data_IF_925197810693
#
_entry.id   IF_925197810693
#
_cell.length_a   1.000
_cell.length_b   1.000
_cell.length_c   1.000
_cell.angle_alpha   90.00
_cell.angle_beta   90.00
_cell.angle_gamma   90.00
#
_symmetry.space_group_name_H-M   'P 1'
#
loop_
_entity.id
_entity.type
_entity.pdbx_description
1 polymer ?
#
# COMPACT_ATOMS: atom_id res chain seq x y z
N UNK A 1 7.33 18.25 10.33
CA UNK A 1 5.75 18.66 9.79
C UNK A 1 5.19 17.78 10.16
N UNK A 2 3.99 17.36 10.77
CA UNK A 2 3.32 16.65 10.96
C UNK A 2 3.12 16.14 9.59
N UNK A 3 2.34 14.41 9.44
CA UNK A 3 2.06 13.70 8.52
C UNK A 3 0.42 14.24 8.50
N UNK A 4 0.03 14.45 7.48
CA UNK A 4 -1.53 14.72 6.79
C UNK A 4 -2.05 13.89 6.38
N UNK A 5 -3.53 13.54 7.20
CA UNK A 5 -4.23 12.22 7.51
C UNK A 5 -5.70 12.57 6.61
N UNK A 6 -6.24 11.89 5.43
CA UNK A 6 -7.63 12.03 5.33
C UNK A 6 -8.17 10.68 5.96
N UNK A 7 -9.04 10.78 6.23
CA UNK A 7 -10.08 9.27 7.14
C UNK A 7 -11.53 9.21 5.95
N UNK A 8 -11.70 8.00 5.23
CA UNK A 8 -12.56 7.90 4.80
C UNK A 8 -13.45 6.69 5.13
N UNK A 9 -14.56 6.67 5.59
CA UNK A 9 -15.18 5.42 5.55
C UNK A 9 -17.00 5.76 5.97
N UNK A 10 -17.60 4.91 5.70
CA UNK A 10 -19.37 5.80 5.84
C UNK A 10 -19.77 5.60 7.16
N UNK A 11 -19.12 4.92 8.49
CA UNK A 11 -19.71 5.03 9.45
C UNK A 11 -18.63 6.12 10.01
N UNK A 12 -19.81 6.94 10.77
CA UNK A 12 -19.33 8.08 11.09
C UNK A 12 -18.37 7.53 12.55
N UNK A 13 -19.13 6.93 13.06
CA UNK A 13 -18.50 6.84 14.63
C UNK A 13 -17.09 5.76 14.72
N UNK A 14 -16.60 5.37 13.29
CA UNK A 14 -15.29 4.66 12.92
C UNK A 14 -14.14 6.10 12.34
N UNK A 15 -14.84 6.61 11.66
CA UNK A 15 -14.71 8.28 11.37
C UNK A 15 -13.83 8.82 12.33
N UNK A 16 -14.71 9.19 13.41
CA UNK A 16 -14.71 9.80 14.22
C UNK A 16 -13.59 9.31 15.61
N UNK A 17 -13.81 8.10 15.49
CA UNK A 17 -12.75 7.18 16.40
C UNK A 17 -11.14 7.24 15.87
N UNK A 18 -11.22 7.16 14.32
CA UNK A 18 -9.55 6.48 14.01
C UNK A 18 -9.18 8.31 14.02
N UNK A 19 -9.89 9.26 13.53
CA UNK A 19 -9.25 10.69 13.74
C UNK A 19 -9.36 11.25 15.28
N UNK A 20 -9.75 10.74 16.10
CA UNK A 20 -9.51 10.99 17.15
C UNK A 20 -7.84 10.23 17.72
N UNK A 21 -8.07 9.02 17.57
CA UNK A 21 -6.70 8.23 17.67
C UNK A 21 -5.29 8.97 17.10
N UNK A 22 -5.70 9.41 15.49
CA UNK A 22 -4.58 9.80 15.07
C UNK A 22 -4.21 11.36 15.48
N UNK A 23 -5.15 12.09 15.57
CA UNK A 23 -5.09 13.42 16.34
C UNK A 23 -4.13 13.48 18.05
N UNK A 24 -4.59 12.24 18.04
CA UNK A 24 -3.56 12.02 19.67
C UNK A 24 -2.36 11.99 19.81
N UNK A 25 -1.68 11.77 18.54
CA UNK A 25 -0.35 11.21 18.42
C UNK A 25 0.16 12.68 17.84
N UNK A 26 1.45 13.09 18.39
CA UNK A 26 1.81 14.24 17.99
C UNK A 26 2.48 14.42 16.26
N UNK A 27 2.93 13.81 16.34
CA UNK A 27 3.74 13.92 14.30
C UNK A 27 2.73 13.36 13.33
N UNK A 28 1.11 13.50 13.69
CA UNK A 28 -0.16 13.07 12.67
C UNK A 28 -1.19 14.26 12.76
N UNK A 29 -1.91 14.81 11.57
CA UNK A 29 -2.50 15.24 11.45
C UNK A 29 -3.82 15.04 10.76
N UNK A 30 -5.05 14.86 11.16
CA UNK A 30 -6.20 14.57 10.22
C UNK A 30 -6.56 15.66 9.83
N UNK A 31 -6.33 15.93 8.51
CA UNK A 31 -6.56 16.88 8.03
C UNK A 31 -8.17 17.08 7.19
N UNK A 32 -9.16 16.18 7.24
CA UNK A 32 -10.16 16.08 6.70
C UNK A 32 -11.02 14.27 7.17
N UNK A 33 -12.05 14.24 6.83
CA UNK A 33 -13.21 13.01 6.92
C UNK A 33 -13.81 12.94 5.83
N UNK A 34 -14.22 12.14 5.18
CA UNK A 34 -14.98 11.57 4.30
C UNK A 34 -16.05 10.62 4.38
N UNK A 35 -17.33 10.61 4.12
CA UNK A 35 -18.12 9.25 4.33
C UNK A 35 -18.54 9.00 3.17
N UNK A 36 -17.95 9.10 1.71
CA UNK A 36 -18.16 8.10 0.59
C UNK A 36 -16.64 8.70 -0.22
N UNK A 37 -16.41 7.73 -1.06
CA UNK A 37 -15.64 7.95 -2.09
C UNK A 37 -15.39 8.90 -3.54
N UNK A 38 -16.85 9.63 -3.85
CA UNK A 38 -16.42 10.32 -4.67
C UNK A 38 -16.45 11.84 -3.23
N UNK A 39 -16.83 12.27 -2.22
CA UNK A 39 -16.31 13.26 -1.27
C UNK A 39 -14.93 13.31 -0.87
N UNK A 40 -13.90 11.82 -0.81
CA UNK A 40 -12.97 11.61 -0.96
C UNK A 40 -11.76 11.95 -1.89
N UNK A 41 -12.56 12.20 -3.28
CA UNK A 41 -11.94 12.44 -4.16
C UNK A 41 -11.43 14.25 -4.46
N UNK A 42 -12.89 14.99 -4.01
CA UNK A 42 -12.50 16.16 -3.67
C UNK A 42 -11.78 16.76 -2.55
N UNK A 43 -11.64 16.05 -1.25
CA UNK A 43 -11.30 16.24 -0.55
C UNK A 43 -9.93 15.82 -0.28
N UNK A 44 -9.36 14.99 -0.94
CA UNK A 44 -7.87 14.43 -1.70
C UNK A 44 -7.14 16.09 -2.30
N UNK A 45 -8.15 15.99 -3.59
CA UNK A 45 -7.50 17.22 -4.31
C UNK A 45 -7.35 18.27 -3.41
N UNK A 46 -8.14 19.34 -2.70
CA UNK A 46 -8.36 20.09 -2.22
C UNK A 46 -7.00 20.24 -0.87
N UNK A 47 -7.20 19.29 0.01
CA UNK A 47 -5.91 19.01 1.12
C UNK A 47 -4.52 18.54 0.96
N UNK A 48 -4.87 18.01 0.22
CA UNK A 48 -3.29 17.39 -0.51
C UNK A 48 -2.44 16.50 0.92
N UNK A 49 -3.65 15.66 1.77
CA UNK A 49 -3.13 14.45 2.23
C UNK A 49 -1.52 13.98 1.89
N UNK A 50 -0.86 13.48 2.86
CA UNK A 50 -0.24 12.37 2.26
C UNK A 50 -0.64 11.20 2.53
N UNK A 51 -1.32 10.79 3.28
CA UNK A 51 -1.98 9.42 3.66
C UNK A 51 -3.53 9.83 3.48
N UNK A 52 -3.88 8.64 2.99
CA UNK A 52 -5.79 8.17 2.86
C UNK A 52 -6.07 7.24 3.60
N UNK A 53 -6.74 7.12 4.81
CA UNK A 53 -7.03 5.96 5.53
C UNK A 53 -8.80 5.93 4.58
N UNK A 54 -8.57 4.12 4.10
CA UNK A 54 -9.69 4.72 2.86
C UNK A 54 -10.72 3.17 2.73
N UNK A 55 -11.97 3.29 3.90
CA UNK A 55 -12.48 2.08 3.32
C UNK A 55 -12.72 1.28 2.13
N UNK A 56 -12.63 0.11 2.12
CA UNK A 56 -12.90 -0.69 0.64
C UNK A 56 -14.70 -0.37 0.13
N UNK A 57 -15.77 -0.50 1.34
CA UNK A 57 -17.01 -0.47 0.62
C UNK A 57 -17.59 0.58 0.92
N UNK A 58 -18.29 1.60 0.30
CA UNK A 58 -18.66 2.62 0.57
C UNK A 58 -19.96 2.80 -0.32
N UNK A 59 -20.77 3.57 0.40
CA UNK A 59 -22.06 3.90 -1.00
C UNK A 59 -21.36 5.10 -1.80
N UNK A 60 -22.25 5.25 -2.80
CA UNK A 60 -22.04 6.24 -4.20
C UNK A 60 -21.00 5.75 -4.70
N UNK A 61 -19.42 5.99 -4.23
CA UNK A 61 -18.41 5.27 -4.81
C UNK A 61 -17.63 4.75 -3.63
N UNK A 62 -17.27 3.37 -4.16
CA UNK A 62 -16.26 2.75 -3.44
C UNK A 62 -14.81 2.81 -2.93
N UNK A 63 -14.16 2.55 -2.04
CA UNK A 63 -12.79 2.95 -1.86
C UNK A 63 -11.64 2.79 -3.41
N UNK A 64 -11.90 1.42 -3.82
CA UNK A 64 -11.19 0.85 -4.79
C UNK A 64 -11.22 2.10 -6.40
N UNK A 65 -12.48 2.46 -6.55
CA UNK A 65 -12.91 3.40 -7.52
C UNK A 65 -12.68 4.78 -7.19
N UNK A 66 -12.52 5.22 -5.75
CA UNK A 66 -12.19 6.73 -5.31
C UNK A 66 -10.36 6.60 -5.44
N UNK A 67 -9.76 5.71 -4.94
CA UNK A 67 -8.40 5.01 -5.02
C UNK A 67 -7.94 5.30 -6.87
N UNK A 68 -8.43 4.81 -7.59
CA UNK A 68 -8.17 4.57 -9.19
C UNK A 68 -8.35 5.78 -9.27
N UNK A 69 -9.58 7.15 -9.15
CA UNK A 69 -9.43 8.35 -9.38
C UNK A 69 -8.73 9.40 -8.57
N UNK A 70 -8.46 9.41 -7.39
CA UNK A 70 -7.27 10.21 -7.14
C UNK A 70 -6.12 10.20 -7.54
N UNK A 71 -5.48 8.64 -8.05
CA UNK A 71 -3.74 8.45 -8.03
C UNK A 71 -3.77 8.56 -9.84
N UNK A 72 -5.19 8.64 -10.59
CA UNK A 72 -5.28 9.23 -11.82
C UNK A 72 -4.72 10.70 -12.09
N UNK A 73 -5.22 11.44 -11.01
CA UNK A 73 -4.82 13.11 -11.32
C UNK A 73 -3.19 13.11 -11.54
N UNK A 74 -2.34 12.29 -11.07
CA UNK A 74 -1.09 12.06 -11.23
C UNK A 74 -0.03 12.79 -10.30
N UNK A 75 1.06 12.97 -10.85
CA UNK A 75 2.18 13.89 -9.47
C UNK A 75 2.00 15.61 -9.91
N UNK A 76 2.52 15.70 -8.87
CA UNK A 76 3.00 15.50 -7.70
C UNK A 76 2.72 15.76 -6.76
N UNK A 77 2.67 14.60 -5.63
CA UNK A 77 2.23 14.57 -4.51
C UNK A 77 1.35 13.51 -4.44
N UNK A 78 1.27 12.42 -4.90
CA UNK A 78 -0.06 11.64 -4.88
C UNK A 78 -0.06 11.15 -3.18
N UNK A 79 -1.15 11.13 -2.61
CA UNK A 79 -0.95 10.42 -1.61
C UNK A 79 -1.10 8.88 -1.51
N UNK A 80 -0.70 8.49 -0.48
CA UNK A 80 -0.02 6.74 0.21
C UNK A 80 -1.74 6.28 0.85
N UNK A 81 -1.93 5.04 0.10
CA UNK A 81 -3.48 4.89 0.42
C UNK A 81 -3.74 3.31 0.94
N UNK A 82 -4.08 3.61 2.39
CA UNK A 82 -4.01 2.05 2.88
C UNK A 82 -5.39 2.00 3.11
N UNK A 83 -6.04 0.86 2.70
CA UNK A 83 -7.61 0.38 2.61
C UNK A 83 -7.76 -0.27 3.87
N UNK A 84 -8.45 -0.22 4.86
CA UNK A 84 -9.56 -0.18 5.87
C UNK A 84 -10.12 -1.35 5.63
N UNK A 85 -10.24 -2.55 5.92
CA UNK A 85 -11.32 -3.47 5.95
C UNK A 85 -11.45 -4.36 7.01
N UNK A 86 -12.71 -4.82 7.10
CA UNK A 86 -13.35 -6.19 7.72
C UNK A 86 -12.64 -7.55 7.95
N UNK A 87 -12.70 -8.54 8.50
CA UNK A 87 -11.98 -10.06 8.06
C UNK A 87 -11.98 -10.36 7.28
N UNK A 88 -13.14 -9.88 6.24
CA UNK A 88 -13.37 -10.41 4.76
C UNK A 88 -12.10 -9.89 3.61
N UNK A 89 -10.46 -10.08 3.87
CA UNK A 89 -9.80 -9.79 3.31
C UNK A 89 -9.68 -10.35 1.81
N UNK A 90 -10.67 -11.53 1.35
CA UNK A 90 -10.22 -12.30 0.44
C UNK A 90 -10.81 -11.92 -0.82
N UNK A 91 -11.50 -11.52 -1.37
CA UNK A 91 -11.49 -10.85 -2.62
C UNK A 91 -11.24 -9.56 -3.28
N UNK A 92 -10.58 -8.47 -2.51
CA UNK A 92 -10.45 -7.35 -2.86
C UNK A 92 -8.63 -7.07 -2.39
N UNK A 93 -7.86 -7.63 -2.10
CA UNK A 93 -6.52 -7.38 -1.48
C UNK A 93 -5.66 -6.91 -3.27
N UNK A 94 -5.85 -8.35 -3.98
CA UNK A 94 -5.12 -8.10 -5.55
C UNK A 94 -6.07 -6.49 -6.32
N UNK A 95 -6.91 -6.99 -6.10
CA UNK A 95 -7.83 -5.54 -7.08
C UNK A 95 -7.50 -3.94 -5.99
N UNK A 96 -7.20 -4.00 -5.20
CA UNK A 96 -6.81 -2.67 -4.62
C UNK A 96 -5.49 -2.78 -4.58
N UNK A 97 -4.28 -3.44 -4.58
CA UNK A 97 -3.44 -3.48 -5.04
C UNK A 97 -2.99 -2.73 -6.06
N UNK A 98 -3.53 -3.46 -6.73
CA UNK A 98 -3.74 -2.77 -8.76
C UNK A 98 -4.46 -1.18 -9.07
N UNK A 99 -5.35 -1.71 -8.22
CA UNK A 99 -5.70 0.25 -8.08
C UNK A 99 -4.71 1.12 -7.77
N UNK A 100 -3.62 0.68 -6.94
CA UNK A 100 -2.38 1.46 -6.22
C UNK A 100 -2.61 1.87 -4.51
N UNK A 101 -3.12 0.87 -3.78
CA UNK A 101 -3.35 1.03 -2.77
C UNK A 101 -1.96 0.46 -2.22
N UNK A 102 -1.33 1.21 -1.13
CA UNK A 102 0.29 1.15 -0.20
C UNK A 102 -0.05 0.32 0.81
N UNK A 103 -1.37 -0.06 1.11
CA UNK A 103 -1.48 -1.04 1.89
C UNK A 103 -2.77 -1.55 2.47
N UNK A 104 -3.06 -2.58 3.96
CA UNK A 104 -4.11 -2.75 4.54
C UNK A 104 -3.93 -2.99 5.97
N UNK A 105 -5.28 -2.30 6.47
CA UNK A 105 -5.64 -2.17 8.39
C UNK A 105 -6.58 -2.67 8.30
N UNK A 106 -6.85 -3.85 9.54
CA UNK A 106 -7.98 -4.32 10.08
C UNK A 106 -8.92 -2.72 10.51
N UNK A 107 -9.83 -2.36 10.78
CA UNK A 107 -10.65 -2.01 11.11
C UNK A 107 -10.60 -2.07 12.58
N UNK A 108 -10.26 -2.92 13.05
CA UNK A 108 -10.30 -3.39 14.67
C UNK A 108 -8.57 -3.46 14.96
N UNK A 109 -7.46 -2.92 14.24
CA UNK A 109 -6.56 -2.81 14.12
C UNK A 109 -6.17 -1.73 15.74
N UNK A 110 -5.18 -1.98 16.77
CA UNK A 110 -4.78 -1.33 18.35
C UNK A 110 -4.65 0.22 17.90
N UNK A 111 -4.94 1.33 18.61
CA UNK A 111 -4.35 2.46 18.19
C UNK A 111 -2.81 2.33 17.89
N UNK A 112 -2.00 2.22 18.21
CA UNK A 112 -0.56 1.84 18.04
C UNK A 112 -0.30 1.06 16.86
N UNK A 113 -1.24 0.13 16.41
CA UNK A 113 -1.00 -0.61 15.02
C UNK A 113 -1.09 0.63 14.07
N UNK A 114 -2.45 1.30 14.08
CA UNK A 114 -2.80 2.63 13.44
C UNK A 114 -1.76 3.31 13.11
N UNK A 115 -1.39 4.11 14.28
CA UNK A 115 -0.48 5.27 13.89
C UNK A 115 1.04 4.36 13.45
N UNK A 116 1.10 3.08 13.42
CA UNK A 116 2.12 2.93 12.81
C UNK A 116 2.16 2.80 11.47
N UNK A 117 0.66 2.10 10.84
CA UNK A 117 0.82 1.96 9.21
C UNK A 117 0.76 3.25 9.01
N UNK A 118 0.49 4.49 9.43
CA UNK A 118 0.18 5.63 8.73
C UNK A 118 2.03 6.42 8.71
N UNK A 119 2.94 5.81 9.70
CA UNK A 119 4.23 6.29 9.34
C UNK A 119 5.02 5.07 8.66
N UNK A 120 4.55 4.04 8.32
CA UNK A 120 5.42 3.24 7.78
C UNK A 120 5.14 3.80 6.41
N UNK A 121 3.43 3.88 5.77
CA UNK A 121 3.03 3.96 4.29
C UNK A 121 3.48 5.94 3.78
N UNK A 122 3.95 6.21 4.68
CA UNK A 122 3.95 7.64 4.37
C UNK A 122 5.59 8.07 4.53
N UNK A 123 6.39 7.21 4.63
CA UNK A 123 7.95 6.69 4.24
C UNK A 123 7.84 5.81 3.01
N UNK A 124 6.71 5.82 2.75
CA UNK A 124 7.24 4.74 1.03
C UNK A 124 7.48 3.39 1.36
N UNK A 125 7.65 2.88 2.24
CA UNK A 125 6.99 1.48 3.14
C UNK A 125 5.79 0.95 2.77
N UNK A 126 5.73 -0.23 1.83
CA UNK A 126 4.73 -1.07 2.50
C UNK A 126 3.91 -1.88 3.27
N UNK A 127 2.80 -1.72 3.87
CA UNK A 127 1.76 -2.33 4.85
C UNK A 127 1.49 -3.62 4.59
N UNK A 128 2.19 -4.31 3.79
CA UNK A 128 1.41 -5.69 3.70
C UNK A 128 1.52 -6.49 4.72
N UNK A 129 0.37 -6.92 5.58
CA UNK A 129 1.04 -8.25 6.89
C UNK A 129 1.30 -9.35 6.05
N UNK A 130 1.75 -10.21 6.53
CA UNK A 130 2.29 -11.56 6.00
C UNK A 130 1.34 -12.54 5.53
N UNK A 131 0.15 -12.16 6.54
CA UNK A 131 -1.36 -13.36 5.96
C UNK A 131 -1.76 -12.46 4.68
N UNK A 132 -1.95 -11.16 4.38
CA UNK A 132 -1.87 -9.58 3.45
C UNK A 132 -1.66 -10.24 2.00
N UNK A 133 0.21 -10.27 2.54
CA UNK A 133 1.12 -10.88 1.12
C UNK A 133 0.76 -12.44 0.71
N UNK A 134 0.62 -13.57 1.22
CA UNK A 134 0.21 -14.99 1.16
C UNK A 134 -1.33 -14.59 0.42
N UNK A 135 -2.04 -14.13 0.49
CA UNK A 135 -3.46 -14.28 0.14
C UNK A 135 -2.91 -13.15 -1.76
N UNK A 136 -2.35 -12.22 -1.54
CA UNK A 136 -1.66 -12.19 -3.08
C UNK A 136 -1.48 -12.95 -3.50
N UNK A 137 -0.39 -13.52 -3.03
CA UNK A 137 0.16 -14.90 -3.69
C UNK A 137 -0.59 -15.78 -4.80
N UNK A 138 -1.86 -16.10 -3.79
CA UNK A 138 -3.01 -16.87 -4.07
C UNK A 138 -3.56 -16.55 -5.14
N UNK A 139 -3.79 -15.37 -5.44
CA UNK A 139 -4.66 -14.55 -6.10
C UNK A 139 -4.02 -14.33 -7.33
N UNK A 140 -2.47 -14.02 -7.42
CA UNK A 140 -1.94 -13.97 -8.35
C UNK A 140 -1.72 -16.03 -9.09
N UNK A 141 -1.78 -16.71 -8.26
CA UNK A 141 -1.61 -18.12 -9.37
C UNK A 141 -3.32 -17.97 -9.59
N UNK A 142 -4.08 -17.33 -9.54
CA UNK A 142 -5.31 -17.35 -10.21
C UNK A 142 -5.53 -16.88 -11.75
N UNK A 143 -4.85 -15.65 -11.37
CA UNK A 143 -4.51 -14.53 -12.75
C UNK A 143 -4.15 -15.35 -13.47
N UNK A 144 -3.78 -15.31 -15.04
CA UNK A 144 -3.26 -16.01 -15.57
C UNK A 144 -2.11 -14.47 -16.34
N UNK A 145 -0.50 -14.21 -16.47
CA UNK A 145 0.24 -13.30 -16.24
C UNK A 145 -0.23 -12.55 -17.14
N UNK A 146 -0.93 -11.38 -17.26
CA UNK A 146 -1.20 -10.39 -18.36
C UNK A 146 -0.05 -9.78 -18.92
N UNK A 147 0.84 -10.10 -20.10
CA UNK A 147 1.50 -9.83 -21.24
C UNK A 147 3.24 -9.83 -20.48
N UNK A 148 4.04 -9.97 -21.30
CA UNK A 148 5.39 -9.54 -20.83
C UNK A 148 5.61 -7.92 -20.97
N UNK A 149 5.94 -7.66 -19.48
CA UNK A 149 6.20 -6.53 -19.35
C UNK A 149 7.45 -6.25 -20.03
N UNK A 150 7.91 -5.42 -21.07
CA UNK A 150 9.24 -4.77 -21.36
C UNK A 150 9.86 -4.82 -20.40
N UNK A 151 11.09 -5.85 -20.35
CA UNK A 151 12.10 -5.87 -19.12
C UNK A 151 13.04 -4.56 -19.09
N UNK A 152 12.55 -3.71 -17.71
CA UNK A 152 13.58 -2.70 -17.49
C UNK A 152 14.79 -3.59 -16.93
N UNK A 153 15.89 -2.87 -17.12
CA UNK A 153 16.84 -3.87 -16.71
C UNK A 153 17.56 -3.42 -15.63
N UNK A 154 16.93 -4.28 -14.84
CA UNK A 154 17.52 -4.14 -12.61
C UNK A 154 18.78 -5.33 -13.19
N UNK A 155 19.74 -4.79 -12.51
CA UNK A 155 21.01 -5.24 -11.73
C UNK A 155 20.49 -6.93 -11.52
N UNK A 156 21.87 -7.74 -11.41
CA UNK A 156 21.04 -8.95 -11.04
C UNK A 156 20.83 -8.80 -9.14
N UNK A 157 21.45 -7.92 -8.69
CA UNK A 157 21.27 -7.81 -7.35
C UNK A 157 20.01 -6.99 -7.22
N UNK A 158 19.83 -6.00 -7.39
CA UNK A 158 18.14 -5.44 -7.76
C UNK A 158 17.02 -6.60 -7.87
N UNK A 159 17.42 -7.38 -8.56
CA UNK A 159 16.52 -8.80 -9.31
C UNK A 159 16.48 -9.58 -8.01
N UNK A 160 17.37 -10.08 -7.42
CA UNK A 160 17.37 -10.29 -6.27
C UNK A 160 16.93 -9.53 -4.97
N UNK A 161 17.01 -8.65 -4.96
CA UNK A 161 16.31 -8.03 -3.80
C UNK A 161 14.66 -7.28 -3.94
N UNK A 162 14.08 -7.11 -5.49
CA UNK A 162 13.00 -7.62 -6.04
C UNK A 162 12.24 -8.95 -5.61
N UNK A 163 12.86 -10.10 -5.33
CA UNK A 163 12.42 -11.03 -5.09
C UNK A 163 12.09 -11.47 -3.47
N UNK A 164 12.74 -10.59 -3.06
CA UNK A 164 12.87 -10.80 -1.75
C UNK A 164 11.77 -10.21 -1.42
N UNK A 165 11.25 -9.20 -1.66
CA UNK A 165 10.19 -7.63 -1.19
C UNK A 165 8.77 -8.38 -1.45
N UNK A 166 9.11 -9.42 -2.96
CA UNK A 166 8.07 -9.67 -3.22
C UNK A 166 7.40 -10.88 -2.55
N UNK A 167 8.33 -11.36 -1.60
CA UNK A 167 7.60 -12.67 -0.13
C UNK A 167 7.38 -12.22 0.98
N UNK A 168 7.46 -10.87 0.85
CA UNK A 168 7.04 -9.68 1.67
C UNK A 168 8.22 -9.54 3.04
N UNK A 169 9.28 -9.61 2.77
CA UNK A 169 10.35 -9.72 3.29
C UNK A 169 10.58 -8.13 3.95
N UNK A 170 10.94 -7.96 5.41
CA UNK A 170 11.30 -6.53 5.36
C UNK A 170 12.67 -6.05 5.36
N UNK A 171 13.19 -4.86 4.92
CA UNK A 171 14.64 -4.80 4.52
C UNK A 171 15.87 -5.11 5.88
N UNK A 172 15.10 -5.29 6.91
CA UNK A 172 16.17 -6.14 7.85
C UNK A 172 16.42 -7.64 7.70
N UNK A 173 15.33 -8.20 7.11
CA UNK A 173 14.98 -9.72 6.61
C UNK A 173 16.35 -9.95 5.44
N UNK A 174 15.73 -9.04 4.72
CA UNK A 174 16.31 -9.05 3.30
C UNK A 174 17.85 -8.89 3.67
N UNK A 175 18.61 -7.97 4.17
CA UNK A 175 19.49 -7.67 4.44
C UNK A 175 20.24 -9.12 5.32
N UNK A 176 19.55 -9.73 5.88
CA UNK A 176 20.07 -11.14 6.68
C UNK A 176 20.21 -11.92 5.56
N UNK A 177 19.63 -12.18 4.73
CA UNK A 177 19.35 -13.02 3.85
C UNK A 177 20.01 -13.28 2.73
N UNK A 178 20.22 -12.02 2.21
CA UNK A 178 21.14 -11.57 1.09
C UNK A 178 23.09 -11.19 1.64
N UNK A 179 23.09 -11.34 2.87
CA UNK A 179 24.52 -10.96 4.00
C UNK A 179 24.48 -9.47 2.94
N UNK A 180 23.73 -8.12 3.51
CA UNK A 180 24.12 -6.89 3.26
C UNK A 180 23.71 -5.91 4.35
N UNK A 181 24.34 -4.68 4.37
CA UNK A 181 23.78 -4.27 5.69
C UNK A 181 22.16 -3.36 5.14
N UNK A 182 21.77 -3.48 6.18
CA UNK A 182 20.03 -2.84 5.91
C UNK A 182 19.69 -1.79 5.11
N UNK A 183 20.79 -0.85 5.36
CA UNK A 183 20.96 0.56 4.49
C UNK A 183 21.22 0.63 2.76
N UNK A 184 21.66 -0.48 2.79
CA UNK A 184 22.12 -1.38 1.13
C UNK A 184 20.80 -1.79 0.38
N UNK A 185 20.10 -2.54 1.11
CA UNK A 185 18.84 -3.11 0.85
C UNK A 185 18.12 -1.53 0.69
N UNK A 186 17.78 -0.83 1.16
CA UNK A 186 16.70 0.37 1.30
C UNK A 186 17.55 1.11 0.17
N UNK A 187 18.21 1.59 -0.36
CA UNK A 187 18.96 1.75 -1.37
C UNK A 187 18.54 1.08 -2.62
N UNK A 188 18.61 -0.61 -2.72
CA UNK A 188 18.27 -1.17 -3.68
C UNK A 188 17.05 -0.97 -4.07
N UNK A 189 15.76 -0.96 -2.77
CA UNK A 189 14.28 -0.69 -2.88
C UNK A 189 14.29 0.44 -3.74
N UNK A 190 14.96 1.30 -3.25
CA UNK A 190 14.60 2.97 -3.88
C UNK A 190 15.50 3.10 -5.20
N UNK A 191 16.37 2.10 -5.70
CA UNK A 191 16.57 2.55 -7.31
C UNK A 191 15.49 1.66 -7.84
N UNK A 192 15.25 0.38 -7.73
CA UNK A 192 13.83 -0.49 -7.85
C UNK A 192 12.78 0.23 -8.24
N UNK A 193 12.43 1.05 -7.57
CA UNK A 193 11.37 1.57 -7.10
C UNK A 193 11.41 3.16 -8.94
N UNK A 194 12.63 3.66 -8.24
CA UNK A 194 12.96 4.94 -9.43
C UNK A 194 13.18 4.29 -11.15
N UNK A 195 13.35 2.85 -10.92
CA UNK A 195 14.02 2.44 -12.28
C UNK A 195 12.59 1.78 -13.30
N UNK A 196 11.77 1.31 -12.44
CA UNK A 196 10.86 1.10 -12.59
C UNK A 196 9.33 1.59 -12.69
N UNK A 197 9.62 2.87 -12.29
CA UNK A 197 8.72 3.54 -12.35
C UNK A 197 7.43 3.54 -11.29
N UNK A 198 7.34 2.74 -9.96
CA UNK A 198 6.93 2.61 -9.31
C UNK A 198 6.86 3.61 -7.86
N UNK A 199 5.60 3.63 -7.03
CA UNK A 199 5.38 4.49 -6.20
C UNK A 199 6.08 4.22 -5.09
N UNK A 200 5.57 3.10 -4.60
CA UNK A 200 5.96 2.28 -3.36
C UNK A 200 6.11 1.12 -3.47
N UNK A 201 6.70 0.26 -2.21
CA UNK A 201 7.03 -0.97 -2.15
C UNK A 201 5.54 -1.97 -2.54
N UNK A 202 4.33 -1.16 -2.38
CA UNK A 202 3.28 -2.30 -2.45
C UNK A 202 2.92 -2.59 -3.74
N UNK A 203 3.88 -1.57 -4.65
CA UNK A 203 3.77 -1.73 -6.28
C UNK A 203 4.92 -2.68 -6.83
N UNK A 204 5.60 -2.45 -6.23
CA UNK A 204 7.26 -3.57 -6.20
C UNK A 204 6.34 -4.95 -6.49
N UNK A 205 5.97 -5.30 -5.33
CA UNK A 205 5.27 -6.65 -5.09
C UNK A 205 4.44 -7.18 -6.04
N UNK A 206 3.43 -6.27 -6.47
CA UNK A 206 2.73 -6.90 -7.59
C UNK A 206 3.08 -6.62 -9.25
N UNK A 207 4.35 -5.39 -9.42
CA UNK A 207 5.10 -5.77 -10.71
C UNK A 207 6.21 -6.80 -10.69
N UNK A 208 6.48 -7.64 -9.69
CA UNK A 208 7.35 -8.68 -9.30
C UNK A 208 6.37 -9.77 -9.63
N UNK A 209 4.64 -10.32 -9.30
CA UNK A 209 3.95 -11.52 -9.88
C UNK A 209 3.72 -10.83 -11.47
N UNK A 210 3.39 -9.58 -11.80
CA UNK A 210 2.95 -9.31 -13.60
C UNK A 210 3.57 -9.79 -14.19
N UNK A 211 5.21 -9.21 -13.97
CA UNK A 211 6.33 -9.36 -14.93
C UNK A 211 6.93 -10.45 -14.96
N UNK A 212 6.64 -11.66 -13.85
CA UNK A 212 6.96 -12.95 -13.62
C UNK A 212 8.48 -13.15 -12.92
N UNK A 213 9.02 -12.42 -12.34
CA UNK A 213 10.33 -12.03 -11.74
C UNK A 213 9.92 -13.24 -10.53
N UNK A 214 8.84 -12.91 -10.08
CA UNK A 214 8.57 -14.60 -9.01
C UNK A 214 6.86 -15.33 -9.43
N UNK A 215 6.96 -16.19 -9.16
CA UNK A 215 5.70 -16.97 -9.48
C UNK A 215 4.84 -17.99 -8.19
N UNK A 216 4.01 -17.45 -8.13
CA UNK A 216 3.57 -18.55 -6.91
C UNK A 216 4.03 -19.70 -6.84
N UNK A 217 4.39 -19.94 -5.72
CA UNK A 217 4.42 -21.72 -4.96
C UNK A 217 3.29 -22.38 -5.01
N UNK A 218 3.45 -23.39 -5.60
CA UNK A 218 2.95 -24.86 -5.33
C UNK A 218 2.20 -24.44 -4.53
N UNK A 219 0.93 -25.31 -3.86
CA UNK A 219 0.30 -25.02 -3.11
C UNK A 219 0.34 -26.31 -2.33
N UNK A 220 0.53 -25.88 -1.44
CA UNK A 220 0.81 -27.14 0.35
C UNK A 220 -0.47 -27.15 0.79
#
# INVERSE_FOLDING_TARGET
MPIKVLVVDDQEMVRAGFSALLDAQPDLEVVGQAGDGAEAVELAADLRPDVILMDVRMPVMDGLSATRRILAAGPPNQPRIIMLTTFDLDDYVYAALRAGASGFLLKHSTPDELAAAVRVVAAGDALLAPSVTRRLVEDFARVQPVMPITPVHLTPRETDVLRQVARGLSNRQIAAELVLAEQTVKSHVSNILTKLDLRDRAQAVVYAYEAGVVTPGPRH
#
